data_IF_283500979601
#
_entry.id   IF_283500979601
#
_cell.length_a   1.000
_cell.length_b   1.000
_cell.length_c   1.000
_cell.angle_alpha   90.00
_cell.angle_beta   90.00
_cell.angle_gamma   90.00
#
_symmetry.space_group_name_H-M   'P 1'
#
loop_
_entity.id
_entity.type
_entity.pdbx_description
1 polymer ?
#
# COMPACT_ATOMS: atom_id res chain seq x y z
N UNK A 1 5.70 -2.93 -10.35
CA UNK A 1 5.79 -1.73 -10.41
C UNK A 1 5.27 -0.26 -10.69
N UNK A 2 4.14 -0.55 -11.46
CA UNK A 2 3.22 0.75 -11.80
C UNK A 2 2.03 0.44 -10.38
N UNK A 3 2.34 -0.07 -9.68
CA UNK A 3 1.29 0.07 -8.81
C UNK A 3 1.37 0.70 -7.05
N UNK A 4 2.64 1.77 -7.04
CA UNK A 4 3.10 2.32 -6.51
C UNK A 4 3.17 3.83 -6.84
N UNK A 5 2.91 4.83 -6.27
CA UNK A 5 3.55 6.59 -6.35
C UNK A 5 3.64 7.25 -5.21
N UNK A 6 4.78 8.25 -5.07
CA UNK A 6 4.80 8.73 -3.75
C UNK A 6 3.39 10.02 -3.75
N UNK A 7 3.49 10.64 -5.06
CA UNK A 7 2.35 11.16 -5.03
C UNK A 7 1.43 10.68 -5.72
N UNK A 8 0.01 11.09 -5.46
CA UNK A 8 -0.55 10.69 -6.62
C UNK A 8 -2.53 11.43 -6.42
N UNK A 9 -3.09 11.81 -7.46
CA UNK A 9 -4.23 12.28 -7.15
C UNK A 9 -5.40 11.32 -6.60
N UNK A 10 -6.43 11.86 -5.98
CA UNK A 10 -7.91 11.12 -5.20
C UNK A 10 -8.29 10.22 -6.50
N UNK A 11 -8.05 9.77 -7.87
CA UNK A 11 -8.56 9.14 -8.45
C UNK A 11 -7.69 7.93 -8.64
N UNK A 12 -5.98 7.93 -7.91
CA UNK A 12 -5.26 6.55 -7.70
C UNK A 12 -5.37 5.21 -6.82
N UNK A 13 -5.89 4.42 -7.41
CA UNK A 13 -6.67 3.28 -5.95
C UNK A 13 -5.83 2.72 -5.92
N UNK A 14 -4.28 2.97 -5.61
CA UNK A 14 -3.46 2.03 -5.69
C UNK A 14 -2.75 2.44 -4.47
N UNK A 15 -1.34 2.03 -4.20
CA UNK A 15 -0.26 2.50 -3.06
C UNK A 15 -0.06 3.90 -3.27
N UNK A 16 0.04 4.65 -2.39
CA UNK A 16 0.61 5.88 -2.41
C UNK A 16 1.33 5.88 -1.22
N UNK A 17 2.77 7.06 -0.67
CA UNK A 17 3.40 7.05 0.33
C UNK A 17 2.31 7.83 1.42
N UNK A 18 1.94 7.50 2.55
CA UNK A 18 1.24 7.67 3.86
C UNK A 18 -0.39 7.41 3.58
N UNK A 19 -0.56 6.69 2.30
CA UNK A 19 -1.71 6.15 2.21
C UNK A 19 -1.87 4.30 2.51
N UNK A 20 -3.06 3.84 2.92
CA UNK A 20 -3.31 2.47 2.77
C UNK A 20 -3.97 1.57 1.75
N UNK A 21 -3.47 0.84 1.53
CA UNK A 21 -4.45 0.14 0.51
C UNK A 21 -4.49 -1.53 0.55
N UNK A 22 -5.40 -2.46 0.82
CA UNK A 22 -5.16 -3.81 0.94
C UNK A 22 -4.92 -4.89 -0.42
N UNK A 23 -3.91 -5.82 0.32
CA UNK A 23 -3.20 -6.65 -0.13
C UNK A 23 -4.36 -7.73 -0.94
N UNK A 24 -4.30 -8.36 -1.92
CA UNK A 24 -6.00 -9.04 -2.66
C UNK A 24 -5.63 -10.54 -1.73
N UNK A 25 -6.68 -10.55 -1.04
CA UNK A 25 -6.75 -12.11 -0.07
C UNK A 25 -6.01 -12.04 0.88
N UNK A 26 -5.43 -10.71 1.60
CA UNK A 26 -4.66 -10.59 2.76
C UNK A 26 -4.73 -9.50 3.46
N UNK A 27 -3.87 -8.92 4.33
CA UNK A 27 -4.11 -7.66 4.77
C UNK A 27 -4.21 -6.69 4.46
N UNK A 28 -4.43 -5.53 5.23
CA UNK A 28 -4.22 -3.90 4.61
C UNK A 28 -3.04 -3.64 4.86
N UNK A 29 -2.16 -3.21 3.99
CA UNK A 29 -0.90 -2.03 4.48
C UNK A 29 -0.96 -0.52 4.39
N UNK A 30 -0.13 -0.39 4.97
CA UNK A 30 0.33 1.00 4.68
C UNK A 30 1.69 1.65 4.60
N UNK A 31 1.97 2.59 3.59
CA UNK A 31 3.24 2.38 3.00
C UNK A 31 3.71 3.81 4.00
N UNK A 32 5.27 3.94 4.91
CA UNK A 32 5.43 4.45 5.69
C UNK A 32 6.74 5.00 5.34
N UNK A 33 7.38 4.40 4.70
CA UNK A 33 8.69 5.16 3.99
C UNK A 33 9.32 4.44 2.48
N UNK A 34 10.06 5.30 1.89
CA UNK A 34 10.29 4.75 0.37
C UNK A 34 11.68 5.02 0.40
N UNK A 35 12.61 3.73 -0.05
CA UNK A 35 13.94 3.89 -0.42
C UNK A 35 14.30 4.15 -1.64
N UNK A 36 15.04 5.14 -2.03
CA UNK A 36 15.18 5.42 -3.35
C UNK A 36 16.89 5.50 -3.68
N UNK A 37 16.66 4.82 -4.69
CA UNK A 37 18.37 4.89 -5.63
C UNK A 37 19.23 6.52 -5.68
N UNK A 38 20.33 6.34 -6.22
CA UNK A 38 21.21 7.36 -6.84
C UNK A 38 20.22 8.49 -7.82
N UNK A 39 19.47 7.12 -8.58
CA UNK A 39 19.06 7.47 -10.33
C UNK A 39 17.90 8.04 -9.59
N UNK A 40 17.26 8.29 -8.45
CA UNK A 40 15.96 8.61 -7.55
C UNK A 40 14.36 7.34 -8.13
N UNK A 41 14.88 6.75 -8.58
CA UNK A 41 14.06 4.95 -8.42
C UNK A 41 13.61 4.61 -7.28
N UNK A 42 12.68 4.29 -6.91
CA UNK A 42 12.44 3.40 -6.03
C UNK A 42 12.48 2.02 -6.17
N UNK A 43 13.18 1.84 -5.13
CA UNK A 43 14.40 0.26 -5.06
C UNK A 43 13.32 -0.63 -4.29
N UNK A 44 12.72 -0.03 -2.82
CA UNK A 44 11.72 -0.76 -1.88
C UNK A 44 11.05 0.56 -1.29
N UNK A 45 10.06 -0.06 -0.61
CA UNK A 45 8.95 0.23 0.00
C UNK A 45 8.69 -0.33 1.81
N UNK A 46 8.91 0.68 2.40
CA UNK A 46 8.64 -0.14 3.53
C UNK A 46 6.97 0.12 4.01
N UNK A 47 6.02 -0.85 4.60
CA UNK A 47 4.96 -0.98 4.99
C UNK A 47 4.54 -1.48 6.42
N UNK A 48 3.76 -0.93 7.17
CA UNK A 48 3.23 -1.46 8.15
C UNK A 48 1.76 -2.12 7.58
N UNK A 49 1.42 -3.45 7.95
CA UNK A 49 0.10 -3.92 7.99
C UNK A 49 -0.15 -4.35 8.95
N UNK A 50 -1.38 -4.05 9.10
CA UNK A 50 -2.76 -4.31 10.32
C UNK A 50 -3.29 -6.11 10.38
N UNK A 51 -2.57 -6.43 11.29
CA UNK A 51 -3.19 -8.19 11.42
C UNK A 51 -4.53 -8.62 11.81
N UNK A 52 -5.35 -7.66 12.06
CA UNK A 52 -6.71 -7.87 12.78
C UNK A 52 -7.62 -7.66 11.01
N UNK A 53 -7.09 -7.36 9.60
CA UNK A 53 -7.78 -7.01 8.81
C UNK A 53 -7.74 -8.10 7.89
N UNK A 54 -7.14 -9.48 8.29
CA UNK A 54 -6.81 -10.83 7.41
C UNK A 54 -8.29 -11.00 7.10
N UNK A 55 -8.48 -11.14 5.84
CA UNK A 55 -10.38 -11.55 5.18
C UNK A 55 -11.69 -10.66 5.91
N UNK A 56 -11.25 -9.50 6.80
CA UNK A 56 -12.12 -8.49 7.09
C UNK A 56 -11.74 -7.25 7.11
N UNK A 57 -12.93 -6.36 6.86
CA UNK A 57 -13.00 -4.92 6.91
C UNK A 57 -11.88 -4.64 8.33
N UNK A 58 -11.17 -3.16 8.04
CA UNK A 58 -10.60 -2.66 9.74
C UNK A 58 -11.81 -2.38 10.33
N UNK A 59 -11.83 -3.16 11.67
CA UNK A 59 -12.47 -2.08 12.38
C UNK A 59 -12.77 -0.93 13.08
N UNK A 60 -11.76 -0.33 12.54
CA UNK A 60 -11.90 1.36 12.32
C UNK A 60 -12.76 2.12 12.28
N UNK A 61 -13.20 1.52 10.91
CA UNK A 61 -14.09 1.72 9.71
C UNK A 61 -13.36 2.01 8.95
N UNK A 62 -12.15 2.50 9.06
CA UNK A 62 -11.50 3.04 7.67
C UNK A 62 -11.62 2.44 6.66
N UNK A 63 -12.09 3.61 5.47
CA UNK A 63 -12.37 3.09 4.11
C UNK A 63 -10.79 3.04 3.04
N UNK A 64 -10.70 1.70 2.63
CA UNK A 64 -9.42 1.26 1.79
C UNK A 64 -9.80 1.66 0.53
N UNK A 65 -9.01 2.45 0.00
CA UNK A 65 -9.90 3.06 -1.26
C UNK A 65 -9.07 2.29 -2.29
N UNK A 66 -8.55 1.61 -2.70
CA UNK A 66 -8.04 -0.03 -3.12
C UNK A 66 -7.36 -1.08 -2.82
N UNK A 67 -7.42 -2.41 -3.89
CA UNK A 67 -6.97 -3.35 -4.04
C UNK A 67 -5.86 -3.75 -4.81
N UNK A 68 -4.59 -3.79 -4.22
CA UNK A 68 -3.73 -4.47 -5.41
C UNK A 68 -3.26 -5.66 -5.65
N UNK A 69 -2.89 -6.29 -6.07
CA UNK A 69 -2.13 -7.37 -6.50
C UNK A 69 -0.76 -7.81 -5.82
N UNK A 70 -0.03 -8.74 -4.93
CA UNK A 70 1.12 -8.94 -4.81
C UNK A 70 1.09 -10.34 -4.79
N UNK A 71 2.85 -10.56 -4.97
CA UNK A 71 3.11 -12.13 -4.58
C UNK A 71 4.03 -12.07 -3.74
N UNK A 72 4.61 -13.30 -2.67
CA UNK A 72 5.32 -13.32 -1.79
C UNK A 72 7.01 -13.43 -2.68
N UNK A 73 8.23 -12.97 -2.74
CA UNK A 73 9.27 -12.58 -2.90
C UNK A 73 9.83 -13.73 -2.54
#
# INVERSE_FOLDING_TARGET
RADFREEANKQYKRLVLGKEVRLRNAYVIKAERVEKDEAGEITTIFCSYDAETLSKDPADGRKVKGVIHWVSA
#
